data_IF_771948765879
#
_entry.id   IF_771948765879
#
_cell.length_a   1.000
_cell.length_b   1.000
_cell.length_c   1.000
_cell.angle_alpha   90.00
_cell.angle_beta   90.00
_cell.angle_gamma   90.00
#
_symmetry.space_group_name_H-M   'P 1'
#
loop_
_entity.id
_entity.type
_entity.pdbx_description
1 polymer ?
#
# COMPACT_ATOMS: atom_id res chain seq x y z
N UNK A 1 6.34 20.14 15.50
CA UNK A 1 4.80 20.02 16.54
C UNK A 1 4.35 19.94 15.45
N UNK A 2 3.86 20.25 14.38
CA UNK A 2 3.09 20.29 13.15
C UNK A 2 3.09 18.96 12.27
N UNK A 3 4.67 18.68 11.80
CA UNK A 3 4.77 17.66 10.86
C UNK A 3 4.61 16.24 11.55
N UNK A 4 4.49 16.47 13.21
CA UNK A 4 4.15 14.95 13.74
C UNK A 4 2.76 14.39 13.85
N UNK A 5 2.07 15.36 13.92
CA UNK A 5 0.43 15.72 14.13
C UNK A 5 -0.18 15.32 12.85
N UNK A 6 0.89 16.01 11.51
CA UNK A 6 -0.04 15.56 10.30
C UNK A 6 0.75 13.93 9.73
N UNK A 7 2.00 13.87 10.25
CA UNK A 7 2.17 12.40 10.12
C UNK A 7 1.12 11.49 10.76
N UNK A 8 0.92 11.64 11.96
CA UNK A 8 -0.16 10.93 13.14
C UNK A 8 -1.40 10.70 12.29
N UNK A 9 -2.23 11.80 11.65
CA UNK A 9 -3.52 12.08 10.93
C UNK A 9 -2.78 10.93 9.64
N UNK A 10 -2.07 10.95 8.90
CA UNK A 10 -2.04 10.02 7.72
C UNK A 10 -1.65 8.69 8.31
N UNK A 11 -1.39 8.37 9.14
CA UNK A 11 -0.99 6.66 9.48
C UNK A 11 -2.32 6.89 10.17
N UNK A 12 -3.71 7.25 11.13
CA UNK A 12 -4.55 7.27 11.32
C UNK A 12 -5.86 6.44 10.05
N UNK A 13 -5.56 7.64 9.45
CA UNK A 13 -6.37 7.52 7.98
C UNK A 13 -6.07 6.16 7.20
N UNK A 14 -4.62 6.28 6.86
CA UNK A 14 -4.40 5.62 6.29
C UNK A 14 -4.74 3.71 6.62
N UNK A 15 -4.25 4.12 7.99
CA UNK A 15 -4.82 2.67 8.84
C UNK A 15 -6.25 2.50 8.62
N UNK A 16 -7.07 3.20 8.55
CA UNK A 16 -8.57 3.24 8.55
C UNK A 16 -8.88 2.32 7.28
N UNK A 17 -8.86 3.11 6.47
CA UNK A 17 -8.87 2.48 4.96
C UNK A 17 -8.12 1.32 5.23
N UNK A 18 -6.82 1.19 4.76
CA UNK A 18 -6.33 -0.47 4.40
C UNK A 18 -7.10 -1.42 5.32
N UNK A 19 -7.48 -1.16 6.67
CA UNK A 19 -8.08 -2.39 7.84
C UNK A 19 -9.29 -2.50 7.35
N UNK A 20 -9.98 -1.52 6.88
CA UNK A 20 -11.66 -1.36 6.62
C UNK A 20 -11.75 -2.11 5.31
N UNK A 21 -10.91 -2.24 4.30
CA UNK A 21 -10.66 -2.05 3.12
C UNK A 21 -10.63 -4.20 3.26
N UNK A 22 -9.39 -4.14 4.11
CA UNK A 22 -9.05 -5.73 4.53
C UNK A 22 -9.78 -6.27 4.91
N UNK A 23 -10.41 -6.32 5.86
CA UNK A 23 -11.99 -6.67 6.67
C UNK A 23 -12.90 -6.89 6.00
N UNK A 24 -13.00 -6.21 4.95
CA UNK A 24 -14.15 -6.47 4.06
C UNK A 24 -13.64 -7.51 2.92
N UNK A 25 -12.46 -7.19 2.66
CA UNK A 25 -12.22 -8.76 1.76
C UNK A 25 -12.32 -10.46 2.66
N UNK A 26 -11.73 -9.71 3.67
CA UNK A 26 -11.41 -11.31 5.12
C UNK A 26 -13.05 -11.94 4.94
N UNK A 27 -14.14 -10.94 5.63
CA UNK A 27 -15.37 -11.14 5.30
C UNK A 27 -16.35 -11.79 4.10
N UNK A 28 -15.72 -11.15 2.37
CA UNK A 28 -16.45 -11.71 1.45
C UNK A 28 -15.39 -13.04 1.21
N UNK A 29 -14.33 -13.19 1.57
CA UNK A 29 -14.14 -14.10 1.65
C UNK A 29 -14.52 -15.77 2.20
N UNK A 30 -14.92 -15.30 3.64
CA UNK A 30 -15.38 -16.09 4.58
C UNK A 30 -16.95 -16.53 4.26
N UNK A 31 -17.37 -15.73 3.56
CA UNK A 31 -18.80 -16.04 3.09
C UNK A 31 -18.62 -16.90 2.16
N UNK A 32 -18.19 -16.54 1.14
CA UNK A 32 -17.82 -17.62 -0.15
C UNK A 32 -17.44 -18.78 0.63
N UNK A 33 -16.32 -18.82 1.73
CA UNK A 33 -16.06 -20.22 2.04
C UNK A 33 -17.06 -20.89 2.95
N UNK A 34 -18.22 -20.43 3.26
CA UNK A 34 -19.00 -20.82 4.14
C UNK A 34 -18.86 -20.45 5.63
N UNK A 35 -17.83 -19.60 5.63
CA UNK A 35 -17.33 -19.31 7.31
C UNK A 35 -18.62 -18.57 8.01
N UNK A 36 -19.01 -18.78 8.82
CA UNK A 36 -20.07 -17.96 9.85
C UNK A 36 -19.37 -17.17 10.89
N UNK A 37 -18.05 -17.33 11.20
CA UNK A 37 -17.51 -16.18 11.91
C UNK A 37 -15.87 -15.77 11.54
N UNK A 38 -15.83 -15.01 12.25
CA UNK A 38 -14.42 -13.90 11.86
C UNK A 38 -14.06 -13.91 13.15
N UNK A 39 -12.64 -14.89 13.31
CA UNK A 39 -11.79 -14.90 14.61
C UNK A 39 -11.67 -13.29 14.83
N UNK A 40 -11.72 -12.94 15.87
CA UNK A 40 -10.59 -11.54 16.72
C UNK A 40 -9.21 -11.96 16.62
N UNK A 41 -8.68 -12.81 16.49
CA UNK A 41 -7.32 -13.20 16.52
C UNK A 41 -7.00 -12.91 14.96
N UNK A 42 -7.57 -13.10 14.13
CA UNK A 42 -7.54 -12.90 12.80
C UNK A 42 -7.79 -11.13 12.34
N UNK A 43 -8.62 -10.61 13.08
CA UNK A 43 -8.87 -9.20 13.13
C UNK A 43 -7.29 -8.56 13.56
N UNK A 44 -6.69 -8.72 14.94
CA UNK A 44 -5.58 -8.66 15.31
C UNK A 44 -4.41 -8.64 14.67
N UNK A 45 -4.43 -9.74 13.82
CA UNK A 45 -3.22 -9.99 12.54
C UNK A 45 -3.48 -9.33 11.54
N UNK A 46 -4.34 -8.96 11.25
CA UNK A 46 -4.80 -7.57 9.89
C UNK A 46 -4.55 -6.96 10.49
N UNK A 47 -5.19 -6.13 11.33
CA UNK A 47 -4.40 -4.73 12.02
C UNK A 47 -3.04 -4.39 11.88
N UNK A 48 -2.45 -5.53 12.60
CA UNK A 48 -0.90 -5.29 12.53
C UNK A 48 -0.10 -5.58 11.70
N UNK A 49 -0.80 -6.21 10.58
CA UNK A 49 -0.58 -6.06 9.32
C UNK A 49 -0.47 -4.64 8.52
N UNK A 50 -1.88 -3.89 8.87
CA UNK A 50 -2.32 -2.57 8.24
C UNK A 50 -1.19 -1.96 8.66
N UNK A 51 -0.85 -2.12 9.94
CA UNK A 51 -0.20 -1.04 10.98
C UNK A 51 1.05 -0.83 10.27
N UNK A 52 1.87 -2.15 9.72
CA UNK A 52 3.13 -2.34 9.59
C UNK A 52 3.05 -1.37 7.94
N UNK A 53 2.36 -2.13 7.06
CA UNK A 53 2.10 -1.28 5.46
C UNK A 53 2.08 0.11 6.08
N UNK A 54 0.88 1.14 6.75
CA UNK A 54 0.88 2.05 6.56
C UNK A 54 2.76 3.26 7.05
N UNK A 55 2.90 2.61 8.22
CA UNK A 55 4.35 2.90 8.75
C UNK A 55 5.51 2.50 7.24
N UNK A 56 5.77 1.62 6.98
CA UNK A 56 6.35 1.45 5.59
C UNK A 56 6.20 2.70 4.65
N UNK A 57 5.00 2.74 4.17
CA UNK A 57 4.84 3.70 3.18
C UNK A 57 5.15 5.07 3.76
N UNK A 58 4.59 5.24 4.82
CA UNK A 58 5.16 6.69 5.60
C UNK A 58 6.71 7.43 5.47
N UNK A 59 7.33 6.01 5.60
CA UNK A 59 8.97 5.96 5.65
C UNK A 59 9.19 6.41 3.97
N UNK A 60 8.67 5.69 2.94
CA UNK A 60 9.29 5.56 1.45
C UNK A 60 8.62 6.77 0.87
N UNK A 61 7.32 6.89 1.63
CA UNK A 61 6.65 8.37 0.49
C UNK A 61 6.83 9.55 1.22
N UNK A 62 6.59 9.67 2.62
CA UNK A 62 6.79 11.08 2.81
C UNK A 62 7.83 12.01 3.25
N UNK A 63 9.27 10.55 3.26
CA UNK A 63 10.53 10.83 3.61
C UNK A 63 11.38 11.94 2.69
N UNK A 64 11.66 13.19 2.89
CA UNK A 64 11.95 13.72 1.68
C UNK A 64 13.38 13.14 1.38
N UNK A 65 14.08 12.85 1.67
CA UNK A 65 15.24 11.62 1.13
C UNK A 65 15.27 10.81 0.13
N UNK A 66 14.09 10.03 0.49
CA UNK A 66 13.35 9.06 -0.50
C UNK A 66 12.92 9.87 -1.81
N UNK A 67 11.76 10.80 -1.36
CA UNK A 67 11.35 11.26 -2.63
C UNK A 67 11.60 11.99 -3.55
N UNK A 68 13.14 12.51 -3.43
CA UNK A 68 14.21 13.31 -4.17
C UNK A 68 14.11 11.96 -5.59
N UNK A 69 14.74 10.84 -5.14
CA UNK A 69 15.10 9.92 -5.89
C UNK A 69 14.16 9.30 -7.05
N UNK A 70 12.39 9.94 -6.99
CA UNK A 70 11.55 9.61 -7.59
C UNK A 70 10.58 8.14 -7.07
N UNK A 71 9.34 8.54 -7.72
CA UNK A 71 8.15 7.46 -7.25
C UNK A 71 8.47 6.09 -7.42
N UNK A 72 9.44 5.50 -8.60
CA UNK A 72 9.75 4.17 -8.43
C UNK A 72 10.58 3.51 -7.29
N UNK A 73 11.93 4.46 -7.15
CA UNK A 73 12.59 4.28 -6.17
C UNK A 73 12.03 3.63 -4.55
N UNK A 74 11.01 5.28 -4.23
CA UNK A 74 10.08 4.56 -3.24
C UNK A 74 9.29 3.82 -3.10
N UNK A 75 8.69 3.21 -4.50
CA UNK A 75 8.29 2.20 -4.82
C UNK A 75 8.64 0.93 -4.52
N UNK A 76 10.08 0.62 -4.56
CA UNK A 76 10.46 -0.67 -4.76
C UNK A 76 11.43 -0.73 -3.25
N UNK A 77 11.84 0.62 -2.54
CA UNK A 77 11.71 0.49 -1.45
C UNK A 77 10.69 -0.03 -0.30
N UNK A 78 9.21 0.29 -0.77
CA UNK A 78 8.37 0.20 0.10
C UNK A 78 8.04 -1.59 -0.56
N UNK A 79 8.11 -2.08 -1.47
CA UNK A 79 8.12 -3.76 -1.49
C UNK A 79 9.21 -4.59 -0.83
N UNK A 80 9.99 -3.82 -0.48
CA UNK A 80 11.41 -4.61 -0.46
C UNK A 80 11.16 -4.63 1.32
N UNK A 81 10.34 -3.49 1.99
CA UNK A 81 10.34 -3.25 3.71
C UNK A 81 9.24 -4.13 4.00
N UNK A 82 8.05 -4.14 2.76
CA UNK A 82 6.74 -4.66 2.93
C UNK A 82 6.76 -6.13 2.90
N UNK A 83 7.21 -6.79 1.68
CA UNK A 83 7.11 -8.28 1.38
C UNK A 83 7.63 -8.90 2.54
N UNK A 84 8.63 -8.91 2.93
CA UNK A 84 9.22 -9.75 3.71
C UNK A 84 8.51 -10.05 5.08
N UNK A 85 7.49 -9.24 5.85
CA UNK A 85 6.83 -9.21 6.99
C UNK A 85 5.29 -9.34 6.32
N UNK A 86 5.34 -9.08 5.41
CA UNK A 86 4.18 -10.11 4.56
C UNK A 86 3.63 -11.30 4.37
N UNK A 87 4.85 -11.84 4.33
CA UNK A 87 5.17 -13.25 4.25
C UNK A 87 4.99 -13.88 5.69
N UNK A 88 6.07 -13.49 6.31
CA UNK A 88 5.62 -13.49 7.84
C UNK A 88 4.60 -13.50 8.85
N UNK A 89 3.62 -12.75 8.46
CA UNK A 89 2.16 -12.34 8.87
C UNK A 89 1.43 -13.55 8.50
N UNK A 90 1.59 -13.77 6.81
CA UNK A 90 0.98 -15.13 6.38
C UNK A 90 1.08 -16.42 6.43
N UNK A 91 2.18 -16.62 6.73
CA UNK A 91 2.51 -17.51 8.08
C UNK A 91 1.99 -17.93 9.47
N UNK A 92 2.24 -16.58 10.03
CA UNK A 92 1.69 -16.64 11.55
C UNK A 92 -0.17 -16.51 11.31
N UNK A 93 -0.51 -16.21 9.95
CA UNK A 93 -2.13 -16.46 9.82
C UNK A 93 -2.33 -17.65 9.60
N UNK A 94 -1.40 -18.66 9.46
CA UNK A 94 -1.70 -19.72 8.41
C UNK A 94 -2.40 -19.75 6.76
N UNK A 95 -1.99 -19.43 6.52
CA UNK A 95 -2.14 -18.69 4.62
C UNK A 95 -1.39 -19.83 4.14
N UNK A 96 -0.11 -20.04 4.79
CA UNK A 96 0.83 -20.48 4.11
C UNK A 96 1.28 -21.65 5.61
N UNK A 97 1.38 -22.96 5.01
CA UNK A 97 1.33 -23.72 5.63
C UNK A 97 2.43 -24.48 5.70
N UNK A 98 3.46 -24.88 6.62
CA UNK A 98 4.64 -25.84 6.49
C UNK A 98 5.74 -25.86 4.95
N UNK A 99 5.76 -24.80 4.26
CA UNK A 99 5.92 -24.89 3.56
C UNK A 99 5.66 -23.58 2.14
N UNK A 100 4.19 -24.13 2.30
CA UNK A 100 3.28 -22.87 1.79
C UNK A 100 2.91 -23.88 0.07
N UNK A 101 1.87 -23.85 -0.13
CA UNK A 101 1.25 -24.62 -1.40
C UNK A 101 1.97 -23.55 -2.86
N UNK A 102 2.28 -24.77 -3.64
CA UNK A 102 2.94 -23.44 -4.94
C UNK A 102 2.09 -22.74 -5.73
N UNK A 103 1.23 -23.11 -5.54
CA UNK A 103 0.02 -22.42 -6.51
C UNK A 103 -0.35 -21.02 -5.15
N UNK A 104 -0.16 -20.66 -4.08
CA UNK A 104 -0.17 -20.15 -3.34
C UNK A 104 0.78 -19.15 -3.49
N UNK A 105 2.20 -19.30 -3.04
CA UNK A 105 2.94 -18.80 -3.74
C UNK A 105 3.02 -18.10 -5.32
N UNK A 106 2.18 -18.89 -6.31
CA UNK A 106 1.94 -18.51 -7.97
C UNK A 106 1.21 -17.12 -7.79
N UNK A 107 -0.12 -17.06 -6.54
CA UNK A 107 -1.35 -16.48 -6.63
C UNK A 107 -0.64 -15.12 -6.24
N UNK A 108 0.12 -15.13 -4.43
CA UNK A 108 0.84 -14.28 -3.99
C UNK A 108 1.54 -13.61 -5.05
N UNK A 109 2.76 -13.81 -5.47
CA UNK A 109 3.43 -13.27 -6.26
C UNK A 109 3.06 -12.66 -7.82
N UNK A 110 1.96 -13.43 -8.17
CA UNK A 110 1.20 -12.73 -9.18
C UNK A 110 0.80 -11.61 -8.79
N UNK A 111 -0.63 -11.82 -7.41
CA UNK A 111 -0.46 -10.48 -7.11
C UNK A 111 0.45 -9.18 -6.71
N UNK A 112 1.54 -9.27 -6.30
CA UNK A 112 2.37 -8.49 -6.09
C UNK A 112 3.26 -7.66 -7.30
N UNK A 113 3.48 -8.83 -8.59
CA UNK A 113 4.13 -8.09 -9.84
C UNK A 113 2.99 -7.58 -10.52
N UNK A 114 1.60 -7.78 -10.67
CA UNK A 114 0.44 -7.01 -11.28
C UNK A 114 0.42 -5.37 -10.57
N UNK A 115 0.19 -5.76 -9.24
CA UNK A 115 0.17 -4.60 -8.13
C UNK A 115 1.75 -3.07 -8.95
N UNK A 116 2.29 -3.63 -8.70
CA UNK A 116 3.30 -3.48 -9.19
C UNK A 116 3.45 -2.49 -11.01
N UNK A 117 3.04 -3.36 -11.22
CA UNK A 117 2.90 -2.80 -12.92
C UNK A 117 2.02 -2.07 -12.66
N UNK A 118 0.80 -2.37 -12.38
CA UNK A 118 -0.49 -1.11 -12.13
C UNK A 118 -0.19 0.41 -11.77
N UNK A 119 0.80 0.11 -10.15
CA UNK A 119 1.53 1.19 -10.29
C UNK A 119 2.51 2.07 -10.70
N UNK A 120 3.23 1.42 -11.98
CA UNK A 120 3.81 2.43 -12.64
C UNK A 120 3.59 3.07 -14.02
N UNK A 121 2.19 1.99 -14.29
CA UNK A 121 1.24 2.55 -15.41
C UNK A 121 0.25 3.66 -14.49
N UNK A 122 -0.26 3.94 -13.84
CA UNK A 122 -0.86 5.05 -12.60
C UNK A 122 0.48 6.54 -13.11
N UNK A 123 1.20 5.79 -12.45
CA UNK A 123 2.84 6.96 -12.34
C UNK A 123 2.98 7.73 -14.18
N UNK A 124 3.51 6.61 -14.81
CA UNK A 124 3.60 7.21 -16.04
C UNK A 124 1.93 7.74 -17.06
N UNK A 125 1.30 7.21 -16.81
CA UNK A 125 -0.16 7.61 -17.48
C UNK A 125 -0.86 8.51 -16.82
N UNK A 126 -0.77 8.84 -15.72
CA UNK A 126 -1.87 9.78 -15.24
C UNK A 126 -0.89 11.39 -14.30
N UNK A 127 0.11 10.86 -13.55
CA UNK A 127 0.82 11.41 -13.03
C UNK A 127 1.63 12.59 -13.86
N UNK A 128 2.37 12.05 -14.91
CA UNK A 128 2.83 12.48 -15.87
C UNK A 128 1.85 13.37 -16.70
N UNK A 129 0.66 13.03 -17.32
CA UNK A 129 -0.08 13.53 -17.50
C UNK A 129 -0.76 15.16 -17.07
N UNK A 130 -0.68 14.39 -15.78
CA UNK A 130 -1.13 16.01 -15.02
C UNK A 130 -0.01 17.20 -14.72
N UNK A 131 1.23 16.26 -14.58
CA UNK A 131 2.33 17.11 -14.76
C UNK A 131 2.74 18.36 -15.40
N UNK A 132 2.35 18.00 -17.00
CA UNK A 132 2.34 18.62 -18.14
C UNK A 132 1.42 19.37 -18.03
N UNK A 133 0.19 19.12 -17.96
CA UNK A 133 -0.83 20.26 -17.90
C UNK A 133 -1.19 20.92 -16.22
N UNK A 134 -0.42 20.73 -14.77
CA UNK A 134 -0.06 21.30 -14.23
C UNK A 134 0.90 22.42 -14.46
N UNK A 135 1.78 22.31 -15.38
CA UNK A 135 2.78 22.88 -15.33
C UNK A 135 2.70 24.29 -16.55
N UNK A 136 1.84 23.44 -17.67
CA UNK A 136 1.23 24.31 -18.65
C UNK A 136 0.40 25.67 -17.92
N UNK A 137 -0.51 25.07 -17.13
CA UNK A 137 -1.69 26.06 -16.48
C UNK A 137 -0.61 27.58 -15.00
N UNK A 138 0.23 26.85 -14.71
CA UNK A 138 1.81 28.01 -14.15
C UNK A 138 2.21 28.77 -15.25
N UNK A 139 2.42 28.15 -16.03
CA UNK A 139 3.16 29.33 -17.56
C UNK A 139 2.35 30.27 -18.14
N UNK A 140 0.46 29.48 -18.08
CA UNK A 140 -0.29 30.56 -18.31
C UNK A 140 -0.48 31.96 -17.34
N UNK A 141 -0.29 31.22 -16.31
CA UNK A 141 -0.97 32.61 -15.02
C UNK A 141 0.30 33.33 -14.51
N UNK A 142 1.84 32.84 -14.84
CA UNK A 142 2.74 33.71 -15.00
C UNK A 142 2.55 34.61 -15.79
N UNK A 143 2.08 34.30 -17.37
CA UNK A 143 2.63 34.92 -18.47
C UNK A 143 1.22 36.13 -18.60
N UNK A 144 -0.24 36.00 -18.09
CA UNK A 144 -0.96 37.16 -17.78
C UNK A 144 -0.72 37.68 -16.87
N UNK A 145 0.10 37.66 -15.81
CA UNK A 145 0.39 38.58 -14.49
C UNK A 145 1.47 39.55 -15.23
N UNK A 146 1.77 39.10 -16.26
CA UNK A 146 2.31 40.39 -17.00
C UNK A 146 2.72 41.26 -17.66
#
# INVERSE_FOLDING_TARGET
>A
MSRIKDMLKIIRNGMAFAYSWLVICIVLAGLINGAETVSLIVLAKTFLLCLWGVIAFVICFMNESVKKKGFIFSLTLFYILFIPVEIVMFYFMGVFVTGGNVTAWILFGSIVVIGYVVSILIDTFIMKKKAVEYTEKMQEYVKNRK
#
